data_IF_002452371804
#
_entry.id   IF_002452371804
#
_cell.length_a   1.000
_cell.length_b   1.000
_cell.length_c   1.000
_cell.angle_alpha   90.00
_cell.angle_beta   90.00
_cell.angle_gamma   90.00
#
_symmetry.space_group_name_H-M   'P 1'
#
loop_
_entity.id
_entity.type
_entity.pdbx_description
1 polymer ?
#
# COMPACT_ATOMS: atom_id res chain seq x y z
N UNK A 1 13.92 7.27 -4.26
CA UNK A 1 14.53 7.23 -3.18
C UNK A 1 15.68 6.54 -2.90
N UNK A 2 15.36 4.93 -3.46
CA UNK A 2 15.70 3.91 -3.14
C UNK A 2 16.48 3.32 -4.91
N UNK A 3 17.10 2.35 -4.89
CA UNK A 3 17.74 1.30 -6.11
C UNK A 3 17.59 0.25 -4.87
N UNK A 4 16.81 -0.36 -4.04
CA UNK A 4 16.92 -1.67 -3.68
C UNK A 4 15.37 -2.32 -4.93
N UNK A 5 15.95 -3.25 -5.30
CA UNK A 5 15.35 -4.31 -5.96
C UNK A 5 14.43 -5.37 -5.93
N UNK A 6 14.79 -5.68 -4.41
CA UNK A 6 13.37 -6.49 -3.79
C UNK A 6 12.51 -5.45 -3.43
N UNK A 7 11.21 -6.37 -3.97
CA UNK A 7 10.15 -5.64 -3.77
C UNK A 7 9.65 -5.29 -2.58
N UNK A 8 9.86 -6.51 -1.33
CA UNK A 8 9.33 -6.53 -0.16
C UNK A 8 9.79 -5.53 0.57
N UNK A 9 11.48 -5.49 0.51
CA UNK A 9 12.37 -4.26 0.94
C UNK A 9 12.35 -2.97 0.72
N UNK A 10 11.73 -2.44 -0.41
CA UNK A 10 11.08 -1.60 -1.32
C UNK A 10 10.03 -1.26 -0.54
N UNK A 11 9.25 -2.04 -0.28
CA UNK A 11 7.73 -1.98 0.63
C UNK A 11 8.17 -1.36 1.86
N UNK A 12 9.10 -1.66 2.90
CA UNK A 12 9.20 -0.92 4.13
C UNK A 12 10.15 0.47 4.17
N UNK A 13 11.17 0.45 2.63
CA UNK A 13 11.73 1.56 3.12
C UNK A 13 10.39 2.51 2.38
N UNK A 14 9.48 2.21 0.96
CA UNK A 14 8.75 3.39 0.60
C UNK A 14 7.50 4.11 1.83
N UNK A 15 7.47 3.15 2.82
CA UNK A 15 6.50 3.54 3.81
C UNK A 15 7.41 4.12 4.84
N UNK A 16 8.61 4.55 4.83
CA UNK A 16 9.19 5.25 6.16
C UNK A 16 9.36 6.18 5.32
N UNK A 17 9.78 6.36 4.01
CA UNK A 17 9.78 7.73 3.50
C UNK A 17 9.16 9.28 3.68
N UNK A 18 8.23 8.78 3.84
CA UNK A 18 7.49 9.99 4.25
C UNK A 18 7.79 11.02 5.49
N UNK A 19 8.55 9.84 6.59
CA UNK A 19 9.55 10.70 7.64
C UNK A 19 10.25 11.34 7.48
N UNK A 20 11.00 11.92 5.81
CA UNK A 20 12.22 12.47 5.83
C UNK A 20 11.68 13.27 4.56
N UNK A 21 11.42 13.06 3.20
CA UNK A 21 10.42 13.34 2.43
C UNK A 21 9.10 13.91 2.38
N UNK A 22 9.30 15.47 1.50
CA UNK A 22 7.68 15.57 1.26
C UNK A 22 7.06 14.10 0.46
N UNK A 23 5.73 13.31 1.17
CA UNK A 23 5.18 12.25 -0.03
C UNK A 23 5.23 12.52 -1.42
N UNK A 24 4.86 13.51 -2.27
CA UNK A 24 5.05 14.04 -3.30
C UNK A 24 6.34 14.19 -4.17
N UNK A 25 7.58 13.99 -3.27
CA UNK A 25 8.80 14.54 -4.03
C UNK A 25 9.24 12.54 -4.06
N UNK A 26 8.89 11.96 -3.19
CA UNK A 26 9.27 10.80 -2.32
C UNK A 26 9.20 10.33 -3.32
N UNK A 27 9.89 10.64 -4.68
CA UNK A 27 9.80 9.44 -6.17
C UNK A 27 10.32 7.82 -5.44
N UNK A 28 8.93 6.33 -5.85
CA UNK A 28 9.32 5.46 -5.32
C UNK A 28 9.17 4.61 -7.34
N UNK A 29 10.11 3.41 -7.50
CA UNK A 29 10.33 2.94 -8.66
C UNK A 29 9.32 1.79 -8.16
N UNK A 30 7.84 1.37 -9.02
CA UNK A 30 7.56 0.27 -9.33
C UNK A 30 7.77 -0.37 -10.34
N UNK A 31 8.34 -1.73 -10.16
CA UNK A 31 8.64 -2.53 -11.36
C UNK A 31 8.62 -3.92 -11.06
N UNK A 32 7.50 -4.17 -11.42
CA UNK A 32 6.94 -5.61 -12.12
C UNK A 32 7.85 -6.76 -12.26
N UNK A 33 8.37 -7.90 -12.10
CA UNK A 33 9.39 -8.52 -12.76
C UNK A 33 9.11 -9.15 -13.76
N UNK A 34 9.64 -9.57 -14.53
CA UNK A 34 9.08 -10.18 -15.77
C UNK A 34 8.77 -11.82 -15.32
N UNK A 35 8.77 -11.98 -14.93
CA UNK A 35 8.53 -13.73 -14.43
C UNK A 35 7.71 -13.60 -13.15
N UNK A 36 7.48 -12.24 -12.58
CA UNK A 36 6.72 -12.54 -11.24
C UNK A 36 5.18 -12.83 -11.95
N UNK A 37 4.58 -12.61 -10.05
CA UNK A 37 3.28 -13.28 -10.62
C UNK A 37 2.30 -12.19 -10.17
N UNK A 38 1.03 -12.12 -9.72
CA UNK A 38 -0.30 -10.80 -9.63
C UNK A 38 0.39 -10.34 -8.09
N UNK A 39 0.48 -11.05 -7.47
CA UNK A 39 0.71 -10.29 -6.17
C UNK A 39 2.39 -9.69 -5.72
N UNK A 40 3.36 -9.89 -6.64
CA UNK A 40 4.16 -9.35 -7.10
C UNK A 40 3.95 -8.07 -7.49
N UNK A 41 2.84 -8.22 -8.61
CA UNK A 41 2.66 -6.84 -9.30
C UNK A 41 2.22 -5.87 -8.58
N UNK A 42 1.08 -6.15 -7.36
CA UNK A 42 -0.17 -5.75 -6.65
C UNK A 42 0.91 -5.08 -5.57
N UNK A 43 1.76 -5.73 -5.04
CA UNK A 43 2.66 -5.37 -3.76
C UNK A 43 3.52 -3.86 -4.64
N UNK A 44 4.14 -4.33 -5.75
CA UNK A 44 4.85 -3.68 -6.36
C UNK A 44 4.29 -2.01 -6.30
N UNK A 45 3.09 -2.08 -6.99
CA UNK A 45 2.09 -0.97 -7.38
C UNK A 45 1.63 -0.16 -5.66
N UNK A 46 1.65 -0.83 -4.47
CA UNK A 46 1.08 -0.21 -3.63
C UNK A 46 2.19 0.35 -2.48
N UNK A 47 3.56 -0.06 -2.91
CA UNK A 47 4.59 0.51 -2.48
C UNK A 47 4.71 1.98 -3.10
N UNK A 48 4.17 2.07 -4.21
CA UNK A 48 4.29 3.12 -4.86
C UNK A 48 3.26 4.32 -4.93
N UNK A 49 2.31 3.55 -4.78
CA UNK A 49 0.94 4.44 -4.28
C UNK A 49 0.54 5.53 -3.83
N UNK A 50 1.33 5.71 -2.45
CA UNK A 50 1.10 6.48 -1.21
C UNK A 50 1.80 7.16 -1.56
N UNK A 51 3.07 7.62 -2.67
CA UNK A 51 4.00 8.49 -3.13
C UNK A 51 4.24 8.62 -4.44
N UNK A 52 5.05 9.56 -4.66
CA UNK A 52 5.38 9.57 -6.10
C UNK A 52 5.79 8.34 -7.00
N UNK A 53 4.80 7.73 -7.61
CA UNK A 53 4.88 6.73 -8.61
C UNK A 53 5.98 7.09 -10.03
N UNK A 54 7.08 6.17 -9.86
CA UNK A 54 7.69 5.94 -10.87
C UNK A 54 7.61 4.59 -12.13
N UNK A 55 7.22 4.39 -12.94
CA UNK A 55 6.90 3.15 -13.73
C UNK A 55 8.28 2.70 -14.08
N UNK A 56 9.10 1.96 -14.09
CA UNK A 56 10.09 1.58 -14.17
C UNK A 56 10.16 0.21 -14.71
N UNK A 57 11.51 -0.82 -15.01
CA UNK A 57 11.61 -2.07 -16.01
C UNK A 57 10.93 -2.63 -17.09
N UNK A 58 10.91 -3.46 -17.56
CA UNK A 58 10.67 -4.17 -18.68
C UNK A 58 8.88 -4.17 -18.93
N UNK A 59 8.09 -2.74 -18.55
CA UNK A 59 6.58 -2.82 -18.29
C UNK A 59 6.29 -3.27 -20.09
N UNK A 60 7.13 -3.45 -20.94
CA UNK A 60 6.71 -3.65 -22.61
C UNK A 60 6.13 -6.05 -22.93
N UNK A 61 7.43 -6.07 -21.00
CA UNK A 61 7.36 -7.69 -21.05
C UNK A 61 6.50 -8.41 -20.24
N UNK A 62 6.11 -7.57 -19.57
CA UNK A 62 4.68 -7.90 -18.44
C UNK A 62 3.39 -7.80 -19.49
N UNK A 63 3.00 -8.61 -19.01
CA UNK A 63 1.52 -9.29 -20.10
C UNK A 63 0.48 -9.98 -19.59
N UNK A 64 -0.50 -9.79 -20.29
CA UNK A 64 -2.08 -10.02 -19.71
C UNK A 64 -2.39 -9.45 -18.65
N UNK A 65 -2.90 -10.46 -17.43
CA UNK A 65 -3.80 -9.54 -16.21
C UNK A 65 -2.58 -9.21 -15.04
N UNK A 66 -1.29 -9.02 -15.21
CA UNK A 66 -0.22 -8.07 -14.61
C UNK A 66 -0.40 -7.08 -15.22
N UNK A 67 -0.62 -6.84 -16.75
CA UNK A 67 -0.10 -5.49 -16.99
C UNK A 67 -2.03 -4.97 -16.53
N UNK A 68 -2.97 -5.36 -16.57
CA UNK A 68 -4.37 -4.86 -16.65
C UNK A 68 -3.99 -4.24 -14.72
N UNK A 69 -3.22 -5.18 -14.04
CA UNK A 69 -3.30 -4.77 -12.49
C UNK A 69 -2.33 -3.05 -12.53
N UNK A 70 -1.33 -3.45 -13.19
CA UNK A 70 -0.91 -1.81 -13.29
C UNK A 70 -1.52 -0.55 -13.92
N UNK A 71 -2.36 -1.56 -14.81
CA UNK A 71 -2.88 -0.07 -15.50
C UNK A 71 -4.19 0.23 -14.39
N UNK A 72 -4.59 -0.52 -14.06
CA UNK A 72 -5.65 -0.28 -12.24
C UNK A 72 -4.77 0.56 -11.39
N UNK A 73 -3.75 -0.08 -11.00
CA UNK A 73 -3.22 1.27 -9.92
C UNK A 73 -3.01 2.41 -9.94
N UNK A 74 -2.52 2.55 -11.64
CA UNK A 74 -2.05 3.66 -11.90
C UNK A 74 -3.70 4.90 -12.07
N UNK A 75 -4.59 3.88 -12.69
CA UNK A 75 -5.83 4.54 -12.42
C UNK A 75 -6.49 5.10 -11.57
N UNK A 76 -6.13 3.85 -10.68
CA UNK A 76 -7.09 4.42 -9.20
C UNK A 76 -6.17 5.62 -8.56
N UNK A 77 -4.74 5.56 -8.49
CA UNK A 77 -3.45 6.42 -8.01
C UNK A 77 -4.31 7.81 -8.36
N UNK A 78 -4.38 8.21 -10.08
CA UNK A 78 -5.33 9.44 -10.47
C UNK A 78 -6.16 10.07 -9.99
N UNK A 79 -7.09 8.92 -9.30
CA UNK A 79 -8.28 9.46 -8.44
C UNK A 79 -7.70 10.25 -7.16
N UNK A 80 -6.93 9.99 -6.43
CA UNK A 80 -6.53 10.66 -5.15
C UNK A 80 -5.24 11.09 -5.26
N UNK A 81 -4.29 11.57 -6.25
CA UNK A 81 -3.10 11.67 -5.97
C UNK A 81 -2.79 13.44 -5.74
N UNK A 82 -4.27 14.14 -5.75
CA UNK A 82 -3.81 15.49 -5.22
C UNK A 82 -4.44 15.62 -4.20
N UNK A 83 -4.53 14.74 -3.10
CA UNK A 83 -4.76 14.74 -2.28
C UNK A 83 -3.41 14.66 -1.54
N UNK A 84 -2.03 14.05 -1.87
CA UNK A 84 -1.05 13.66 -1.55
C UNK A 84 -0.16 14.72 -0.99
N UNK A 85 0.13 15.47 -1.57
CA UNK A 85 0.72 17.29 -0.69
C UNK A 85 -0.20 18.12 -0.13
N UNK A 86 -1.54 17.43 0.26
CA UNK A 86 -2.33 18.17 0.96
C UNK A 86 -2.26 17.09 2.69
N UNK A 87 -2.34 16.22 2.74
CA UNK A 87 -2.56 14.78 3.27
C UNK A 87 -1.30 14.93 4.31
N UNK A 88 -2.03 14.85 5.61
CA UNK A 88 -0.96 14.51 6.93
C UNK A 88 -0.53 12.73 6.94
N UNK A 89 0.90 12.63 6.53
CA UNK A 89 1.23 11.25 6.46
C UNK A 89 1.23 10.90 7.81
N UNK A 90 0.55 9.51 8.13
CA UNK A 90 0.65 8.61 8.81
C UNK A 90 1.04 6.83 8.87
N UNK A 91 1.51 6.63 10.30
CA UNK A 91 1.73 5.55 10.44
C UNK A 91 1.19 4.67 11.69
N UNK A 92 -0.32 4.25 11.76
CA UNK A 92 -1.22 3.35 13.03
C UNK A 92 -0.32 2.65 13.90
N UNK A 93 0.89 2.02 13.50
CA UNK A 93 1.35 0.88 14.06
C UNK A 93 2.89 1.46 14.71
N UNK A 94 3.19 2.91 13.97
CA UNK A 94 4.85 3.36 14.27
C UNK A 94 5.36 3.01 12.46
N UNK A 95 6.64 3.72 12.48
CA UNK A 95 7.50 3.69 11.68
C UNK A 95 8.07 1.87 11.28
N UNK A 96 7.95 1.54 9.96
CA UNK A 96 8.55 -0.08 9.87
C UNK A 96 9.92 0.11 9.80
N UNK A 97 10.40 -1.13 10.36
CA UNK A 97 11.80 -2.21 10.31
C UNK A 97 12.22 -2.44 8.67
N UNK A 98 12.99 -2.58 8.27
CA UNK A 98 12.99 -3.95 7.25
C UNK A 98 12.82 -5.08 7.49
N UNK A 99 12.33 -5.73 6.95
CA UNK A 99 11.86 -7.31 7.21
C UNK A 99 11.13 -7.36 8.32
N UNK A 100 9.94 -6.41 8.55
CA UNK A 100 8.69 -6.63 9.46
C UNK A 100 7.82 -7.70 8.86
N UNK A 101 7.07 -8.30 9.91
CA UNK A 101 6.37 -9.21 9.51
C UNK A 101 4.92 -8.44 9.07
N UNK A 102 4.44 -7.35 9.24
CA UNK A 102 3.13 -6.56 8.56
C UNK A 102 3.67 -5.08 9.18
N UNK A 103 3.56 -4.14 8.18
CA UNK A 103 3.60 -2.77 8.65
C UNK A 103 2.52 -2.06 7.57
N UNK A 104 2.66 -0.71 7.95
CA UNK A 104 1.22 0.09 7.80
C UNK A 104 1.80 1.26 7.31
N UNK A 105 1.21 2.10 6.16
CA UNK A 105 1.85 3.58 5.83
C UNK A 105 0.57 4.28 4.70
N UNK A 106 0.35 5.20 5.00
CA UNK A 106 -0.70 6.23 4.57
C UNK A 106 -1.18 7.27 4.86
N UNK A 107 -1.87 8.51 4.24
CA UNK A 107 -1.97 9.82 4.40
C UNK A 107 -3.68 10.13 5.37
N UNK A 108 -3.79 11.10 5.71
CA UNK A 108 -5.18 11.38 6.22
C UNK A 108 -5.25 12.74 5.59
N UNK A 109 -6.30 13.11 5.23
CA UNK A 109 -7.01 13.96 4.70
C UNK A 109 -8.40 14.51 5.31
N UNK A 110 -8.58 14.87 6.37
CA UNK A 110 -10.04 15.51 7.00
C UNK A 110 -10.24 13.98 7.98
N UNK A 111 -11.07 13.57 6.91
CA UNK A 111 -12.15 11.98 7.87
C UNK A 111 -11.36 11.11 6.82
N UNK A 112 -10.64 11.27 6.05
CA UNK A 112 -10.40 10.42 4.81
C UNK A 112 -8.68 9.81 5.55
N UNK A 113 -8.49 8.18 5.44
CA UNK A 113 -7.24 7.84 5.08
C UNK A 113 -7.26 7.09 3.54
N UNK A 114 -6.14 6.94 3.63
CA UNK A 114 -5.65 6.10 2.58
C UNK A 114 -4.59 5.53 3.20
N UNK A 115 -4.74 4.62 3.21
CA UNK A 115 -3.65 3.24 3.70
C UNK A 115 -3.34 1.58 2.99
N UNK A 116 -1.81 1.88 2.67
CA UNK A 116 -0.69 0.51 2.13
C UNK A 116 -1.26 -0.11 3.29
N UNK A 117 -1.08 -1.17 3.50
CA UNK A 117 -1.25 -2.13 4.21
C UNK A 117 -0.03 -3.28 3.38
N UNK A 118 0.84 -3.98 4.61
CA UNK A 118 1.75 -5.29 4.01
C UNK A 118 1.59 -6.39 4.76
N UNK A 119 1.64 -7.06 3.97
CA UNK A 119 2.07 -8.57 4.54
C UNK A 119 3.81 -8.90 4.22
N UNK A 120 4.97 -8.38 5.56
CA UNK A 120 6.33 -8.71 5.13
C UNK A 120 6.27 -10.10 5.01
N UNK A 121 7.42 -10.44 6.07
CA UNK A 121 7.49 -11.97 6.19
C UNK A 121 6.91 -12.88 7.50
N UNK A 122 5.60 -12.17 7.58
CA UNK A 122 4.94 -12.79 8.57
C UNK A 122 4.09 -14.19 8.06
N UNK A 123 4.44 -15.27 9.11
CA UNK A 123 3.97 -16.53 9.27
C UNK A 123 2.41 -16.17 9.54
N UNK A 124 1.74 -15.74 9.78
CA UNK A 124 0.48 -15.25 10.11
C UNK A 124 -0.38 -14.57 8.94
N UNK A 125 -1.72 -14.93 8.26
CA UNK A 125 -2.44 -14.28 7.54
C UNK A 125 -3.13 -13.52 8.11
N UNK A 126 -3.39 -13.20 8.82
CA UNK A 126 -3.88 -12.29 9.71
C UNK A 126 -3.19 -11.39 10.69
N UNK A 127 -3.55 -9.84 10.35
CA UNK A 127 -3.46 -8.48 10.99
C UNK A 127 -4.27 -7.84 11.48
N UNK A 128 -4.06 -7.19 12.70
CA UNK A 128 -4.68 -5.91 13.46
C UNK A 128 -4.56 -4.74 13.31
N UNK A 129 -5.02 -3.61 12.97
CA UNK A 129 -4.00 -2.22 12.51
C UNK A 129 -5.06 -1.53 13.78
N UNK A 130 -5.12 -0.80 14.43
CA UNK A 130 -5.30 0.19 15.58
C UNK A 130 -5.19 1.78 15.25
N UNK A 131 -6.12 2.74 15.24
CA UNK A 131 -6.77 3.82 14.73
C UNK A 131 -7.11 4.63 16.15
N UNK A 132 -6.35 4.65 17.05
CA UNK A 132 -6.54 4.87 18.82
C UNK A 132 -5.91 6.36 18.77
N UNK A 133 -4.90 6.88 17.78
CA UNK A 133 -4.65 8.37 17.61
C UNK A 133 -5.76 9.10 16.15
N UNK A 134 -6.42 8.47 15.56
CA UNK A 134 -7.09 9.20 14.50
C UNK A 134 -8.30 8.92 14.64
N UNK A 135 -9.65 8.42 15.49
CA UNK A 135 -10.38 7.82 15.75
C UNK A 135 -11.01 6.31 15.47
N UNK A 136 -12.72 6.56 15.06
CA UNK A 136 -13.50 5.37 15.23
C UNK A 136 -13.24 5.27 13.45
N UNK A 137 -13.43 4.23 13.17
CA UNK A 137 -13.75 3.86 11.59
C UNK A 137 -15.21 3.88 11.48
N UNK A 138 -15.60 4.50 10.20
CA UNK A 138 -17.06 4.87 9.65
C UNK A 138 -17.15 3.50 8.75
N UNK A 139 -16.30 3.67 7.54
CA UNK A 139 -16.42 2.89 6.71
C UNK A 139 -14.98 2.70 6.24
N UNK A 140 -14.71 1.29 5.47
CA UNK A 140 -13.58 0.64 4.95
C UNK A 140 -13.66 0.28 3.65
N UNK A 141 -12.64 0.42 2.63
CA UNK A 141 -12.99 0.51 0.82
C UNK A 141 -11.72 -0.27 0.88
N UNK A 142 -11.33 -1.33 -0.13
CA UNK A 142 -10.40 -1.96 -1.08
C UNK A 142 -10.29 -1.06 -2.06
N UNK A 143 -9.35 0.07 -2.43
CA UNK A 143 -9.36 0.82 -3.05
C UNK A 143 -8.14 -0.43 -4.05
N UNK A 144 -7.44 -1.11 -3.81
CA UNK A 144 -6.93 -1.66 -5.20
C UNK A 144 -5.80 -3.16 -4.44
N UNK A 145 -6.17 -4.10 -5.19
CA UNK A 145 -6.58 -4.57 -6.48
C UNK A 145 -8.45 -4.32 -6.12
N UNK A 146 -9.30 -3.85 -6.97
CA UNK A 146 -10.91 -3.90 -7.26
C UNK A 146 -11.33 -5.33 -7.10
N UNK A 147 -10.84 -6.31 -7.94
CA UNK A 147 -11.27 -7.81 -7.99
C UNK A 147 -9.91 -8.38 -7.07
N UNK A 148 -10.33 -9.32 -5.91
CA UNK A 148 -9.58 -9.45 -5.06
C UNK A 148 -10.19 -11.09 -4.44
N UNK A 149 -9.60 -12.22 -4.31
CA UNK A 149 -10.27 -13.00 -3.72
C UNK A 149 -9.33 -13.92 -2.67
N UNK A 150 -8.59 -12.95 -2.58
CA UNK A 150 -7.10 -13.55 -1.21
C UNK A 150 -7.05 -12.72 -0.30
N UNK A 151 -7.74 -11.71 -0.11
CA UNK A 151 -8.03 -10.92 0.90
C UNK A 151 -9.13 -10.75 1.59
N UNK A 152 -9.70 -10.17 2.75
CA UNK A 152 -10.67 -10.39 3.25
C UNK A 152 -10.73 -8.62 4.50
N UNK A 153 -11.10 -8.15 4.81
CA UNK A 153 -11.06 -7.12 5.89
C UNK A 153 -12.40 -6.89 6.68
N UNK A 154 -12.62 -6.51 7.73
CA UNK A 154 -13.53 -6.09 8.64
C UNK A 154 -12.98 -5.09 9.85
N UNK A 155 -13.95 -4.05 9.58
CA UNK A 155 -13.72 -3.17 10.75
C UNK A 155 -14.65 -3.15 12.28
N UNK A 156 -14.12 -2.34 13.34
CA UNK A 156 -14.93 -2.22 14.48
C UNK A 156 -14.83 -1.81 15.07
N UNK A 157 -15.13 -0.23 15.84
CA UNK A 157 -14.35 0.80 16.43
C UNK A 157 -13.33 0.97 15.55
N UNK A 158 -12.87 0.92 16.17
CA UNK A 158 -10.90 1.83 16.18
C UNK A 158 -10.23 1.09 15.58
N UNK A 159 -10.14 -0.71 15.32
CA UNK A 159 -9.79 -1.40 14.80
C UNK A 159 -10.03 -1.95 13.01
N UNK A 160 -9.08 -1.44 12.12
CA UNK A 160 -9.45 -2.58 10.90
C UNK A 160 -8.77 -4.24 10.81
N UNK A 161 -9.52 -5.13 10.90
CA UNK A 161 -8.28 -6.65 10.66
C UNK A 161 -8.34 -6.97 9.15
N UNK A 162 -7.26 -7.18 8.73
CA UNK A 162 -6.87 -7.96 7.66
C UNK A 162 -6.66 -9.10 7.70
N UNK A 163 -7.18 -9.88 6.80
CA UNK A 163 -6.13 -11.52 6.14
C UNK A 163 -6.12 -11.58 4.62
N UNK A 164 -4.62 -11.66 4.44
CA UNK A 164 -3.54 -11.76 3.35
C UNK A 164 -3.43 -13.26 3.29
N UNK A 165 -4.09 -14.02 2.08
CA UNK A 165 -4.26 -15.12 2.10
C UNK A 165 -3.04 -16.04 1.94
N UNK A 166 -2.08 -15.53 1.09
CA UNK A 166 -0.66 -15.77 0.73
C UNK A 166 0.38 -14.73 1.28
N UNK A 167 1.56 -15.38 1.22
CA UNK A 167 2.17 -14.57 1.97
C UNK A 167 2.78 -13.28 0.77
N UNK A 168 3.80 -12.14 1.57
CA UNK A 168 4.40 -11.18 0.54
C UNK A 168 2.75 -10.31 -0.18
N UNK A 169 1.59 -9.74 0.40
CA UNK A 169 0.71 -9.69 0.09
C UNK A 169 1.00 -8.34 0.21
N UNK A 170 -0.04 -7.18 -0.46
CA UNK A 170 -0.12 -5.86 -0.26
C UNK A 170 -1.47 -5.39 -0.32
N UNK A 171 -2.34 -4.27 -0.28
CA UNK A 171 -3.09 -3.78 -0.65
C UNK A 171 -3.32 -2.20 -0.07
N UNK A 172 -4.29 -1.58 -0.70
CA UNK A 172 -4.89 -0.30 -0.16
C UNK A 172 -5.97 -0.17 -0.04
N UNK A 173 -6.23 0.56 1.11
CA UNK A 173 -7.67 0.77 1.78
C UNK A 173 -7.75 2.31 1.70
N UNK A 174 -9.48 2.84 1.72
CA UNK A 174 -9.76 3.95 1.94
C UNK A 174 -10.77 4.08 3.04
N UNK A 175 -10.53 4.37 4.07
CA UNK A 175 -10.81 4.60 5.78
C UNK A 175 -11.47 5.70 5.90
N UNK A 176 -12.71 5.75 5.90
CA UNK A 176 -13.72 7.08 6.53
C UNK A 176 -13.46 7.08 7.79
N UNK A 177 -13.11 7.80 8.77
CA UNK A 177 -13.58 8.47 10.06
C UNK A 177 -14.96 8.94 10.52
N UNK A 178 -15.31 8.28 11.69
CA UNK A 178 -16.22 8.82 12.01
C UNK A 178 -16.52 10.16 11.76
#
# INVERSE_FOLDING_TARGET
MTDQTDYVRNGNIAAVGASVVAPEQCAIWSYPLQDGDDEEAIFNMVNAMLLRIHQSGYLNKVKGHRLELVAEGIKDYKTYRHLIPEGLPIWPEGLSQLDDPWFSYGFKNGKDIYLGVWRGISDRSDHQILFDHYGEIANVEQVYPAKDDHSSFASRGNYLTVNFAKEKMARLYHITLK
#
